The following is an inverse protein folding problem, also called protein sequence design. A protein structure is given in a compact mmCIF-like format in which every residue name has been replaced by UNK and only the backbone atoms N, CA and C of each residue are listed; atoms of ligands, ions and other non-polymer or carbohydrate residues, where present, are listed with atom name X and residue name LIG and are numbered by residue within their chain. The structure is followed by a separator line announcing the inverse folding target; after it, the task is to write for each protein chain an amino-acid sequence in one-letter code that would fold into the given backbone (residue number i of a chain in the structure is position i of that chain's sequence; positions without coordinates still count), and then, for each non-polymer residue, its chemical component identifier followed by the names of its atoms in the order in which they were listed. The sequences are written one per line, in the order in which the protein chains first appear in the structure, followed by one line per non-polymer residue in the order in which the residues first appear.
data_IF_449778095205
#
_entry.id   IF_449778095205
#
_cell.length_a   1.000
_cell.length_b   1.000
_cell.length_c   1.000
_cell.angle_alpha   90.00
_cell.angle_beta   90.00
_cell.angle_gamma   90.00
#
_symmetry.space_group_name_H-M   'P 1'
#
loop_
_entity.id
_entity.type
_entity.pdbx_description
1 polymer ?
#
# COMPACT_ATOMS: atom_id res chain seq x y z
N UNK A 1 -7.77 -2.68 -12.41
CA UNK A 1 -9.10 -1.84 -11.91
C UNK A 1 -8.25 -1.09 -10.45
N UNK A 2 -8.70 0.13 -10.09
CA UNK A 2 -7.93 1.02 -9.38
C UNK A 2 -8.65 1.72 -8.13
N UNK A 3 -9.13 2.09 -7.08
CA UNK A 3 -9.75 2.47 -5.69
C UNK A 3 -9.11 4.11 -5.60
N UNK A 4 -10.17 5.07 -5.95
CA UNK A 4 -9.99 6.01 -5.47
C UNK A 4 -11.40 6.79 -4.92
N UNK A 5 -10.81 7.35 -3.71
CA UNK A 5 -11.68 7.98 -3.02
C UNK A 5 -11.53 9.46 -2.42
N UNK A 6 -12.55 10.31 -1.81
CA UNK A 6 -12.29 11.80 -1.97
C UNK A 6 -13.03 12.11 -0.44
N UNK A 7 -12.55 12.96 0.55
CA UNK A 7 -13.17 13.28 1.59
C UNK A 7 -12.46 14.00 3.13
N UNK A 8 -13.43 14.54 3.55
CA UNK A 8 -13.26 15.35 5.19
C UNK A 8 -12.89 14.22 6.13
N UNK A 9 -12.85 14.70 7.48
CA UNK A 9 -13.00 13.36 7.96
C UNK A 9 -13.62 11.97 7.63
N UNK A 10 -14.88 12.07 8.10
CA UNK A 10 -15.68 10.84 7.91
C UNK A 10 -15.70 10.38 6.79
N UNK A 11 -15.69 10.71 5.39
CA UNK A 11 -15.28 10.29 4.03
C UNK A 11 -13.80 9.57 3.90
N UNK A 12 -12.90 9.56 4.97
CA UNK A 12 -11.70 9.50 4.79
C UNK A 12 -11.69 8.15 5.50
N UNK A 13 -12.79 7.90 6.58
CA UNK A 13 -12.67 6.95 7.75
C UNK A 13 -13.07 6.01 6.78
N UNK A 14 -14.39 5.75 6.02
CA UNK A 14 -14.98 5.04 5.45
C UNK A 14 -13.88 4.81 4.28
N UNK A 15 -13.21 5.81 3.48
CA UNK A 15 -12.57 4.89 2.29
C UNK A 15 -11.45 4.55 3.08
N UNK A 16 -10.73 4.49 4.40
CA UNK A 16 -9.56 3.36 4.74
C UNK A 16 -10.69 2.18 5.37
N UNK A 17 -11.56 1.70 5.14
CA UNK A 17 -12.06 0.74 5.45
C UNK A 17 -12.07 0.09 4.10
N UNK A 18 -12.48 0.54 3.20
CA UNK A 18 -12.77 0.04 2.35
C UNK A 18 -11.13 -0.23 0.96
N UNK A 19 -10.09 0.82 1.40
CA UNK A 19 -8.89 0.23 1.20
C UNK A 19 -8.74 -0.88 1.83
N UNK A 20 -8.68 -1.03 2.96
CA UNK A 20 -8.17 -2.43 3.80
C UNK A 20 -9.00 -3.52 3.66
N UNK A 21 -10.10 -3.49 2.83
CA UNK A 21 -10.68 -4.74 2.25
C UNK A 21 -10.39 -5.34 0.69
N UNK A 22 -9.62 -4.59 0.06
CA UNK A 22 -8.92 -4.20 -1.66
C UNK A 22 -7.49 -5.12 -1.28
N UNK A 23 -7.63 -6.04 -2.17
CA UNK A 23 -5.97 -7.03 -2.38
C UNK A 23 -4.69 -6.33 -2.23
N UNK A 24 -3.86 -6.98 -1.94
CA UNK A 24 -2.59 -6.00 -2.03
C UNK A 24 -1.61 -5.95 -4.00
N UNK A 25 -1.39 -5.12 -4.15
CA UNK A 25 -1.63 -4.66 -5.19
C UNK A 25 -2.31 -4.14 -5.99
N UNK A 26 -3.48 -3.48 -5.93
CA UNK A 26 -4.40 -3.25 -6.25
C UNK A 26 -4.11 -1.23 -5.90
N UNK A 27 -4.25 -0.68 -6.92
CA UNK A 27 -4.18 0.96 -6.50
C UNK A 27 -5.01 1.26 -5.77
N UNK A 28 -4.86 1.83 -4.73
CA UNK A 28 -5.50 2.85 -3.63
C UNK A 28 -5.00 4.36 -3.39
N UNK A 29 -5.91 5.10 -3.65
CA UNK A 29 -5.95 6.62 -3.63
C UNK A 29 -6.58 7.45 -2.91
N UNK A 30 -6.77 8.01 -1.54
CA UNK A 30 -7.19 8.57 -1.03
C UNK A 30 -6.80 10.06 -0.80
N UNK A 31 -7.63 10.97 -1.45
CA UNK A 31 -7.69 12.02 -1.12
C UNK A 31 -8.50 12.93 0.35
N UNK A 32 -7.57 13.42 0.87
CA UNK A 32 -8.01 13.42 2.17
C UNK A 32 -8.09 14.84 2.88
N UNK A 33 -9.08 15.48 3.42
CA UNK A 33 -8.64 16.81 4.18
C UNK A 33 -7.81 16.59 5.76
N UNK A 34 -7.75 15.06 6.22
CA UNK A 34 -7.24 14.50 7.04
C UNK A 34 -5.89 14.13 6.91
N UNK A 35 -5.52 14.01 6.14
CA UNK A 35 -4.28 13.14 5.58
C UNK A 35 -3.32 13.37 6.32
N UNK A 36 -2.49 12.06 6.51
CA UNK A 36 -1.02 12.20 7.82
C UNK A 36 -1.40 12.70 8.70
N UNK A 37 -2.44 13.19 9.71
CA UNK A 37 -3.21 13.63 10.95
C UNK A 37 -2.88 12.67 11.58
N UNK A 38 -2.73 12.81 12.80
CA UNK A 38 -2.35 11.66 14.52
C UNK A 38 -4.17 11.66 14.05
N UNK A 39 -5.04 11.97 14.13
CA UNK A 39 -6.40 11.66 14.03
C UNK A 39 -6.81 10.30 12.56
N UNK A 40 -5.53 9.84 12.27
CA UNK A 40 -5.92 8.51 11.89
C UNK A 40 -5.26 7.66 12.50
N UNK A 41 -5.44 6.80 12.40
CA UNK A 41 -4.92 5.29 13.36
C UNK A 41 -3.84 4.52 12.10
N UNK A 42 -2.74 4.38 12.55
CA UNK A 42 -1.94 3.64 11.64
C UNK A 42 -2.46 2.45 11.52
N UNK A 43 -3.08 1.63 11.84
CA UNK A 43 -4.14 0.40 11.82
C UNK A 43 -5.06 0.68 11.05
N UNK A 44 -5.47 1.59 10.26
CA UNK A 44 -6.62 2.11 9.54
C UNK A 44 -5.95 1.92 8.43
N UNK A 45 -4.40 1.94 8.00
CA UNK A 45 -3.58 2.71 6.73
C UNK A 45 -3.38 1.16 5.97
N UNK A 46 -3.81 0.69 5.02
CA UNK A 46 -3.37 -0.25 4.10
C UNK A 46 -1.93 -0.12 3.57
N UNK A 47 -1.47 -1.27 3.71
CA UNK A 47 0.25 -1.22 3.31
C UNK A 47 0.71 -0.88 1.88
N UNK A 48 -0.56 -0.76 0.91
CA UNK A 48 0.27 0.32 -0.43
C UNK A 48 -0.97 1.11 -0.60
N UNK A 49 -1.25 1.74 0.47
CA UNK A 49 -2.29 2.86 0.23
C UNK A 49 -1.45 4.14 0.22
N UNK A 50 -2.36 4.94 -1.06
CA UNK A 50 -1.49 6.23 -1.42
C UNK A 50 -2.53 7.77 -1.28
N UNK A 51 -1.99 8.65 -0.30
CA UNK A 51 -2.56 10.03 0.31
C UNK A 51 -2.09 11.13 -0.25
N UNK A 52 -3.23 11.98 -0.83
CA UNK A 52 -2.56 13.04 -0.89
C UNK A 52 -3.74 14.30 0.36
N UNK A 53 -2.57 15.64 0.85
CA UNK A 53 -3.74 16.15 1.56
C UNK A 53 -4.35 17.18 0.99
N UNK A 54 -5.88 16.98 0.97
CA UNK A 54 -6.49 18.21 0.21
C UNK A 54 -7.00 19.59 1.08
N UNK A 55 -5.99 20.36 1.13
CA UNK A 55 -6.22 21.44 2.30
C UNK A 55 -7.21 22.37 1.87
N UNK A 56 -7.61 22.70 0.92
CA UNK A 56 -8.81 23.66 0.15
C UNK A 56 -10.37 23.05 -0.02
N UNK A 57 -10.49 21.83 0.42
CA UNK A 57 -11.38 21.40 -0.37
C UNK A 57 -12.71 21.50 -0.13
N UNK A 58 -13.57 21.32 0.75
CA UNK A 58 -14.78 21.11 0.95
C UNK A 58 -15.60 22.39 0.81
N UNK A 59 -15.28 23.53 -0.15
CA UNK A 59 -15.97 24.66 -0.53
C UNK A 59 -15.42 25.12 -1.81
N UNK A 60 -15.96 24.23 -2.70
CA UNK A 60 -16.39 24.67 -4.24
C UNK A 60 -14.46 24.24 -4.82
N UNK A 61 -14.85 24.41 -6.17
CA UNK A 61 -13.48 23.88 -7.32
C UNK A 61 -12.77 24.53 -7.74
N UNK A 62 -11.90 25.40 -6.66
CA UNK A 62 -10.79 26.41 -7.11
C UNK A 62 -9.16 25.79 -7.77
N UNK A 63 -8.82 26.63 -8.79
CA UNK A 63 -7.45 26.06 -9.13
C UNK A 63 -6.89 25.45 -8.33
N UNK A 64 -6.28 25.90 -7.16
CA UNK A 64 -5.65 24.95 -6.23
C UNK A 64 -6.20 23.36 -5.83
N UNK A 65 -7.19 22.90 -5.82
CA UNK A 65 -8.13 21.82 -5.72
C UNK A 65 -8.14 20.94 -6.87
N UNK A 66 -8.42 21.91 -8.29
CA UNK A 66 -7.79 21.26 -9.37
C UNK A 66 -6.69 20.87 -9.86
N UNK A 67 -5.55 21.10 -9.46
CA UNK A 67 -4.13 20.83 -9.38
C UNK A 67 -3.70 19.65 -8.56
N UNK A 68 -4.90 19.63 -7.23
CA UNK A 68 -4.74 18.02 -6.20
C UNK A 68 -5.45 17.22 -7.07
N UNK A 69 -6.47 17.59 -7.38
CA UNK A 69 -7.43 15.94 -7.91
C UNK A 69 -6.89 15.81 -9.04
N UNK A 70 -5.58 16.62 -10.29
CA UNK A 70 -5.26 16.15 -11.38
C UNK A 70 -4.22 15.43 -11.01
N UNK A 71 -3.36 15.83 -9.65
CA UNK A 71 -2.35 14.94 -8.99
C UNK A 71 -2.66 13.59 -9.19
N UNK A 72 -3.82 13.62 -8.28
CA UNK A 72 -4.24 12.20 -7.28
C UNK A 72 -4.51 11.27 -8.54
N UNK A 73 -5.32 12.18 -9.91
CA UNK A 73 -5.80 11.05 -10.85
C UNK A 73 -4.76 10.82 -11.70
N UNK A 74 -3.31 11.38 -11.97
CA UNK A 74 -2.40 11.39 -12.55
C UNK A 74 -1.82 10.01 -11.77
N UNK A 75 -1.66 10.35 -10.23
CA UNK A 75 -0.95 8.96 -9.55
C UNK A 75 -1.94 7.58 -9.38
N UNK A 76 -2.87 7.45 -9.25
CA UNK A 76 -4.12 6.19 -9.93
C UNK A 76 -4.18 5.64 -10.76
N UNK A 77 -3.75 6.70 -12.01
CA UNK A 77 -3.78 6.13 -13.68
C UNK A 77 -2.48 5.28 -13.75
N UNK A 78 -1.35 5.90 -13.28
CA UNK A 78 0.04 5.83 -13.28
C UNK A 78 0.10 4.51 -13.02
N UNK A 79 -0.20 4.26 -11.35
CA UNK A 79 -0.17 2.93 -10.54
C UNK A 79 -0.61 2.22 -10.91
N UNK A 80 -1.97 2.16 -11.72
CA UNK A 80 -2.84 1.01 -12.51
C UNK A 80 -2.06 0.74 -13.96
N UNK A 81 -1.48 1.50 -14.44
CA UNK A 81 -0.49 1.00 -15.15
C UNK A 81 0.47 0.38 -15.92
N UNK A 82 1.41 1.01 -14.48
CA UNK A 82 2.40 0.38 -13.85
C UNK A 82 2.15 -1.07 -13.17
N UNK A 83 1.28 -0.90 -12.89
CA UNK A 83 0.44 -2.35 -12.40
C UNK A 83 0.52 -3.53 -13.20
N UNK A 84 -0.45 -3.27 -14.00
CA UNK A 84 -0.76 -3.75 -15.21
C UNK A 84 1.00 -4.81 -16.05
N UNK A 85 1.68 -3.47 -16.44
CA UNK A 85 2.99 -4.15 -17.11
C UNK A 85 3.76 -4.78 -16.16
N UNK A 86 3.91 -4.59 -15.09
CA UNK A 86 4.70 -5.63 -13.59
C UNK A 86 3.99 -6.83 -13.65
N UNK A 87 2.92 -6.41 -14.06
CA UNK A 87 2.35 -8.22 -13.74
C UNK A 87 2.30 -9.33 -15.08
N UNK A 88 2.37 -8.70 -16.27
CA UNK A 88 2.37 -8.61 -17.08
C UNK A 88 3.74 -9.38 -17.53
N UNK A 89 4.72 -8.56 -17.11
CA UNK A 89 6.30 -9.03 -17.14
C UNK A 89 6.74 -9.98 -16.04
N UNK A 90 6.10 -10.32 -14.66
CA UNK A 90 6.81 -11.01 -13.86
C UNK A 90 7.17 -12.60 -14.35
N UNK A 91 8.00 -12.95 -14.03
CA UNK A 91 8.30 -14.15 -14.14
C UNK A 91 7.75 -15.02 -13.26
N UNK A 92 7.22 -16.46 -13.87
CA UNK A 92 6.61 -17.45 -13.11
C UNK A 92 7.39 -17.50 -12.10
N UNK A 93 7.66 -17.13 -10.08
CA UNK A 93 8.04 -17.44 -8.95
C UNK A 93 7.68 -18.65 -8.67
N UNK A 94 8.43 -19.15 -7.82
CA UNK A 94 7.71 -20.29 -7.27
C UNK A 94 6.94 -19.76 -6.11
N UNK A 95 6.73 -20.89 -5.01
CA UNK A 95 5.51 -20.23 -3.74
C UNK A 95 6.46 -19.07 -3.09
N UNK A 96 5.72 -18.27 -2.63
CA UNK A 96 5.77 -16.77 -1.55
C UNK A 96 6.18 -17.53 -0.49
N UNK A 97 7.30 -17.22 -0.11
CA UNK A 97 7.98 -17.28 2.05
C UNK A 97 7.85 -15.85 2.41
N UNK A 98 6.75 -15.88 3.05
CA UNK A 98 6.89 -14.24 3.55
C UNK A 98 8.08 -14.08 5.08
N UNK A 99 8.71 -13.63 5.54
CA UNK A 99 10.00 -13.93 6.23
C UNK A 99 9.48 -12.28 7.12
N UNK A 100 9.56 -12.50 8.51
CA UNK A 100 9.69 -11.36 9.50
C UNK A 100 11.17 -10.93 9.84
N UNK A 101 11.12 -9.37 10.26
CA UNK A 101 12.84 -9.24 10.45
C UNK A 101 12.58 -8.01 11.47
N UNK A 102 14.06 -7.65 12.63
CA UNK A 102 14.10 -6.69 13.20
C UNK A 102 15.45 -5.68 12.52
N UNK A 103 15.81 -5.88 10.87
CA UNK A 103 16.41 -5.48 10.76
C UNK A 103 17.92 -6.30 10.69
N UNK A 104 18.89 -6.04 9.81
CA UNK A 104 19.79 -7.06 9.66
C UNK A 104 21.13 -6.91 10.64
N UNK A 105 21.06 -5.90 11.45
CA UNK A 105 21.97 -5.50 12.71
C UNK A 105 21.69 -5.96 13.90
N UNK A 106 19.92 -6.27 14.15
CA UNK A 106 19.63 -7.29 15.32
C UNK A 106 19.43 -8.80 14.90
N UNK A 107 19.07 -9.12 13.59
CA UNK A 107 18.62 -10.51 13.32
C UNK A 107 19.57 -10.64 12.12
N UNK A 108 20.35 -11.53 12.44
CA UNK A 108 21.30 -12.17 10.93
C UNK A 108 20.68 -13.34 10.03
N UNK A 109 19.76 -14.13 9.90
CA UNK A 109 19.12 -15.52 10.20
C UNK A 109 18.50 -15.24 8.35
N UNK A 110 18.09 -13.64 7.89
CA UNK A 110 17.58 -13.92 6.89
C UNK A 110 18.58 -13.62 5.91
N UNK A 111 20.18 -13.18 6.38
CA UNK A 111 20.90 -13.73 5.31
C UNK A 111 21.04 -14.54 4.46
N UNK A 112 21.30 -15.28 5.43
CA UNK A 112 21.27 -16.71 5.46
C UNK A 112 20.83 -17.74 4.66
N UNK A 113 18.96 -17.26 5.10
CA UNK A 113 17.85 -18.09 3.94
C UNK A 113 17.25 -17.56 3.09
N UNK A 114 17.67 -16.38 3.15
CA UNK A 114 16.76 -15.47 1.89
C UNK A 114 17.26 -16.17 0.73
N UNK A 115 18.91 -16.32 0.38
CA UNK A 115 19.54 -16.83 -0.61
C UNK A 115 19.47 -18.07 -1.10
N UNK A 116 19.14 -18.95 0.38
CA UNK A 116 19.03 -20.34 0.11
C UNK A 116 18.09 -20.94 0.01
N UNK A 117 16.74 -19.84 0.04
CA UNK A 117 15.38 -20.17 0.08
C UNK A 117 15.47 -19.97 -1.41
N UNK A 118 15.31 -19.32 -2.58
CA UNK A 118 15.57 -18.51 -3.72
C UNK A 118 16.61 -19.64 -4.65
N UNK A 119 17.72 -19.97 -4.35
CA UNK A 119 18.17 -21.12 -4.83
C UNK A 119 17.28 -21.93 -5.28
N UNK A 120 16.53 -22.37 -4.12
CA UNK A 120 15.09 -23.46 -4.41
C UNK A 120 14.44 -22.73 -4.90
N UNK A 121 14.13 -21.98 -5.84
CA UNK A 121 13.10 -20.91 -6.17
C UNK A 121 12.18 -20.67 -5.71
N UNK A 122 12.17 -20.33 -4.78
CA UNK A 122 10.77 -19.69 -3.78
C UNK A 122 11.24 -18.19 -4.18
N UNK A 123 10.21 -17.03 -4.04
CA UNK A 123 9.71 -15.90 -3.89
C UNK A 123 10.07 -15.64 -2.36
N UNK A 124 11.19 -14.52 -1.79
CA UNK A 124 11.01 -14.58 -0.66
C UNK A 124 10.75 -13.33 -0.17
N UNK A 125 9.88 -12.72 0.26
CA UNK A 125 9.56 -11.34 0.65
C UNK A 125 9.62 -10.88 2.11
N UNK A 126 10.77 -10.10 2.75
CA UNK A 126 11.16 -9.93 3.67
C UNK A 126 10.43 -8.50 4.46
N UNK A 127 9.72 -8.51 5.45
CA UNK A 127 9.03 -7.51 6.29
C UNK A 127 9.27 -6.96 7.33
N UNK A 128 9.47 -5.50 7.78
CA UNK A 128 9.51 -5.65 8.92
C UNK A 128 8.77 -4.95 9.82
N UNK A 129 9.33 -6.07 11.37
CA UNK A 129 8.14 -6.18 12.15
C UNK A 129 8.06 -4.93 13.33
N UNK A 130 8.04 -3.62 12.93
CA UNK A 130 8.24 -2.70 13.79
C UNK A 130 6.37 -2.06 14.10
N UNK A 131 5.41 -2.63 13.62
CA UNK A 131 4.47 -1.88 13.68
C UNK A 131 3.81 -2.74 12.22
N UNK A 132 3.57 -1.53 11.19
CA UNK A 132 2.66 -2.17 10.10
C UNK A 132 3.31 -3.12 8.62
N UNK A 133 4.67 -3.42 8.98
CA UNK A 133 5.44 -4.27 8.05
C UNK A 133 4.96 -6.25 8.81
N UNK A 134 4.66 -6.16 10.21
CA UNK A 134 3.81 -7.06 10.74
C UNK A 134 2.35 -7.62 10.16
N UNK A 135 1.56 -6.40 10.41
CA UNK A 135 0.62 -6.74 9.70
C UNK A 135 -0.06 -6.75 8.07
N UNK A 136 0.82 -5.82 7.40
CA UNK A 136 1.45 -6.64 5.93
C UNK A 136 1.30 -7.51 5.29
N UNK A 137 2.54 -8.64 6.31
CA UNK A 137 2.46 -9.75 6.38
C UNK A 137 1.21 -11.10 6.25
N UNK A 138 0.72 -10.65 7.28
CA UNK A 138 -0.86 -11.31 8.05
C UNK A 138 -1.91 -10.92 6.72
N UNK A 139 -1.73 -9.66 6.57
CA UNK A 139 -2.80 -8.77 5.24
C UNK A 139 -2.91 -9.89 4.17
N UNK A 140 -0.91 -10.06 3.62
CA UNK A 140 -0.68 -10.96 2.88
C UNK A 140 -0.91 -12.30 2.79
N UNK A 141 -0.27 -13.06 4.23
CA UNK A 141 -0.50 -14.79 4.17
C UNK A 141 -2.15 -14.70 4.44
N UNK A 142 -3.25 -14.02 4.82
CA UNK A 142 -4.19 -14.52 4.92
C UNK A 142 -5.21 -14.17 3.26
N UNK A 143 -4.63 -14.09 2.38
CA UNK A 143 -5.03 -13.61 0.96
C UNK A 143 -4.34 -14.59 0.24
N UNK A 144 -4.97 -16.10 0.32
CA UNK A 144 -4.57 -16.84 -0.45
C UNK A 144 -3.54 -17.11 -1.70
N UNK A 145 -1.92 -16.39 -1.50
CA UNK A 145 -1.31 -16.45 -2.44
C UNK A 145 -0.03 -17.24 -2.69
#
# INVERSE_FOLDING_TARGET
DAFIAIGGSMGTDLALDVALCLPLGVPKFVVSTIAYSHLIPPERVAPDLMMILWAGGLYGLNSICKLVLSQACGAVVGATKMMLETRASAPAKGPTIGMTSLGSSCLRYMKTLKPALERRGYDVAVFHTTGMGGRAFESIAGQDH
#
